data_IF_362160970472
#
_entry.id   IF_362160970472
#
_cell.length_a   1.000
_cell.length_b   1.000
_cell.length_c   1.000
_cell.angle_alpha   90.00
_cell.angle_beta   90.00
_cell.angle_gamma   90.00
#
_symmetry.space_group_name_H-M   'P 1'
#
loop_
_entity.id
_entity.type
_entity.pdbx_description
1 polymer ?
#
# COMPACT_ATOMS: atom_id res chain seq x y z
N UNK A 1 -20.53 23.86 6.27
CA UNK A 1 -20.93 22.01 6.15
C UNK A 1 -21.20 21.53 4.91
N UNK A 2 -20.23 20.70 4.35
CA UNK A 2 -20.25 20.09 3.41
C UNK A 2 -20.67 18.62 2.98
N UNK A 3 -22.30 18.66 3.37
CA UNK A 3 -23.53 17.74 2.94
C UNK A 3 -22.95 17.17 1.36
N UNK A 4 -22.54 16.45 1.76
CA UNK A 4 -22.36 15.50 -0.21
C UNK A 4 -22.53 14.00 0.24
N UNK A 5 -23.39 13.84 1.00
CA UNK A 5 -23.91 11.97 1.05
C UNK A 5 -24.60 11.97 -0.94
N UNK A 6 -23.48 11.61 -1.97
CA UNK A 6 -24.01 11.09 -3.28
C UNK A 6 -24.17 9.68 -2.84
N UNK A 7 -25.62 9.17 -2.65
CA UNK A 7 -26.02 7.75 -2.57
C UNK A 7 -25.41 6.87 -3.22
N UNK A 8 -24.69 6.95 -4.36
CA UNK A 8 -24.12 5.90 -5.34
C UNK A 8 -22.34 5.61 -4.76
N UNK A 9 -22.22 6.84 -3.93
CA UNK A 9 -20.75 6.62 -2.92
C UNK A 9 -20.90 5.70 -2.04
N UNK A 10 -21.98 5.51 -1.30
CA UNK A 10 -21.59 5.03 0.09
C UNK A 10 -22.43 3.40 -0.25
N UNK A 11 -22.82 2.79 -1.29
CA UNK A 11 -23.24 1.70 -1.83
C UNK A 11 -21.97 1.00 -2.57
N UNK A 12 -21.23 1.72 -3.26
CA UNK A 12 -19.90 0.78 -3.58
C UNK A 12 -18.67 0.63 -2.44
N UNK A 13 -18.81 1.16 -1.79
CA UNK A 13 -17.68 1.04 -0.51
C UNK A 13 -18.26 0.61 0.68
N UNK A 14 -19.71 0.35 0.67
CA UNK A 14 -20.49 -0.22 1.95
C UNK A 14 -20.37 1.00 3.23
N UNK A 15 -20.28 2.18 3.14
CA UNK A 15 -19.81 3.14 3.94
C UNK A 15 -18.22 3.32 4.41
N UNK A 16 -17.47 2.31 3.57
CA UNK A 16 -16.08 2.93 3.80
C UNK A 16 -15.74 4.34 2.41
N UNK A 17 -14.54 5.01 2.80
CA UNK A 17 -14.24 6.11 2.04
C UNK A 17 -13.24 5.66 0.75
N UNK A 18 -14.68 6.41 -0.03
CA UNK A 18 -14.25 5.39 -1.08
C UNK A 18 -13.08 6.25 -2.20
N UNK A 19 -11.84 5.45 -2.20
CA UNK A 19 -10.84 6.12 -3.29
C UNK A 19 -10.90 5.74 -4.42
N UNK A 20 -10.11 5.94 -5.37
CA UNK A 20 -9.44 6.07 -7.00
C UNK A 20 -9.61 4.45 -7.13
N UNK A 21 -9.01 3.25 -6.41
CA UNK A 21 -9.02 1.93 -6.97
C UNK A 21 -9.59 1.37 -5.71
N UNK A 22 -9.65 1.78 -4.52
CA UNK A 22 -10.03 1.09 -3.30
C UNK A 22 -10.82 2.06 -2.36
N UNK A 23 -11.54 1.22 -1.75
CA UNK A 23 -12.18 1.42 -0.74
C UNK A 23 -11.47 1.41 0.97
N UNK A 24 -11.18 2.28 1.21
CA UNK A 24 -10.71 2.75 2.54
C UNK A 24 -11.22 2.63 3.86
N UNK A 25 -11.16 1.52 4.99
CA UNK A 25 -10.94 1.88 6.28
C UNK A 25 -10.58 2.43 7.34
N UNK A 26 -10.11 3.36 7.86
CA UNK A 26 -9.28 4.16 8.84
C UNK A 26 -9.36 3.88 10.09
N UNK A 27 -8.87 2.79 10.60
CA UNK A 27 -8.80 1.90 11.98
C UNK A 27 -8.36 3.21 13.15
N UNK A 28 -8.55 4.07 13.75
CA UNK A 28 -7.70 4.98 14.78
C UNK A 28 -7.92 4.82 15.90
N UNK A 29 -9.00 4.28 16.40
CA UNK A 29 -9.52 3.54 17.59
C UNK A 29 -9.05 2.32 18.08
N UNK A 30 -8.86 1.28 17.63
CA UNK A 30 -7.89 0.06 17.74
C UNK A 30 -6.72 -0.05 17.27
N UNK A 31 -5.98 -0.65 18.25
CA UNK A 31 -4.48 -0.69 17.98
C UNK A 31 -4.16 -1.87 18.24
N UNK A 32 -3.03 -2.80 17.07
CA UNK A 32 -2.79 -4.12 16.69
C UNK A 32 -0.83 -3.79 16.48
N UNK A 33 -0.53 -5.15 16.67
CA UNK A 33 0.64 -5.53 15.99
C UNK A 33 0.25 -6.00 14.29
N UNK A 34 1.13 -5.53 13.45
CA UNK A 34 1.18 -4.94 12.04
C UNK A 34 0.18 -6.44 11.87
N UNK A 35 1.34 -7.90 12.04
CA UNK A 35 0.73 -9.05 11.36
C UNK A 35 -1.49 -9.30 11.97
N UNK A 36 -1.41 -8.41 13.27
CA UNK A 36 -2.57 -8.69 13.68
C UNK A 36 -3.72 -7.99 13.20
N UNK A 37 -2.82 -6.62 12.64
CA UNK A 37 -3.79 -5.60 11.39
C UNK A 37 -3.52 -5.99 10.29
N UNK A 38 -3.02 -6.60 9.98
CA UNK A 38 -3.44 -7.22 8.40
C UNK A 38 -4.07 -8.39 8.23
N UNK A 39 -3.90 -9.35 9.49
CA UNK A 39 -4.98 -10.29 9.58
C UNK A 39 -6.38 -9.90 9.55
N UNK A 40 -6.43 -8.78 10.58
CA UNK A 40 -7.71 -8.04 10.25
C UNK A 40 -8.73 -7.39 9.27
N UNK A 41 -7.58 -6.58 8.30
CA UNK A 41 -8.09 -6.36 6.95
C UNK A 41 -8.23 -7.48 6.20
N UNK A 42 -7.66 -8.26 5.75
CA UNK A 42 -7.72 -9.80 5.47
C UNK A 42 -8.98 -10.63 6.17
N UNK A 43 -9.47 -10.54 7.04
CA UNK A 43 -10.99 -10.58 7.73
C UNK A 43 -12.00 -10.16 7.28
N UNK A 44 -11.98 -8.66 6.15
CA UNK A 44 -12.66 -7.60 5.80
C UNK A 44 -12.52 -7.96 4.60
N UNK A 45 -12.16 -8.68 4.03
CA UNK A 45 -11.80 -8.92 2.75
C UNK A 45 -10.80 -8.09 1.91
N UNK A 46 -10.21 -7.33 2.26
CA UNK A 46 -8.62 -6.19 2.04
C UNK A 46 -7.51 -6.97 2.52
N UNK A 47 -6.61 -5.28 2.81
CA UNK A 47 -5.48 -5.64 3.18
C UNK A 47 -5.39 -4.93 3.82
N UNK A 48 -4.05 -4.12 4.80
CA UNK A 48 -2.91 -2.92 5.16
C UNK A 48 -3.29 -2.56 3.70
N UNK A 49 -3.46 -1.05 3.98
CA UNK A 49 -3.62 -0.02 2.77
C UNK A 49 -1.89 0.14 2.42
N UNK A 50 -2.10 0.08 0.81
CA UNK A 50 -0.57 0.25 0.05
C UNK A 50 -0.72 1.68 -0.79
N UNK A 51 0.05 2.08 -1.37
CA UNK A 51 -0.08 3.05 -2.74
C UNK A 51 1.13 3.24 -3.21
N UNK A 52 1.03 3.35 -5.00
CA UNK A 52 1.93 3.13 -5.79
C UNK A 52 1.93 4.21 -6.98
N UNK A 53 0.94 5.59 -6.16
CA UNK A 53 1.25 6.96 -6.72
C UNK A 53 0.77 7.70 -5.73
N UNK A 54 1.66 9.01 -6.46
CA UNK A 54 1.10 10.08 -5.34
C UNK A 54 -0.16 10.35 -5.25
N UNK A 55 -0.83 10.55 -5.98
CA UNK A 55 -2.04 10.50 -5.86
C UNK A 55 -3.23 9.71 -4.73
N UNK A 56 -2.50 8.45 -4.80
CA UNK A 56 -3.25 7.75 -3.65
C UNK A 56 -2.96 7.85 -2.43
N UNK A 57 -1.10 8.30 -2.47
CA UNK A 57 -0.82 8.88 -1.01
C UNK A 57 -1.90 9.71 -0.47
N UNK A 58 -1.61 10.91 -1.54
CA UNK A 58 -2.21 12.05 -0.81
C UNK A 58 -3.54 12.06 -0.04
N UNK A 59 -4.23 11.07 -0.86
CA UNK A 59 -5.45 10.63 -0.99
C UNK A 59 -6.03 10.38 0.86
N UNK A 60 -5.14 9.11 0.92
CA UNK A 60 -4.93 8.18 2.31
C UNK A 60 -4.98 9.74 3.14
N UNK A 61 -3.45 10.04 3.21
CA UNK A 61 -3.33 11.14 4.23
C UNK A 61 -4.16 12.19 4.49
N UNK A 62 -5.09 12.95 3.24
CA UNK A 62 -6.01 13.61 3.75
C UNK A 62 -7.57 13.16 3.95
N UNK A 63 -7.46 12.13 4.00
CA UNK A 63 -8.92 11.66 4.44
C UNK A 63 -8.63 10.90 5.99
N UNK A 64 -7.74 10.52 6.10
CA UNK A 64 -7.31 9.71 7.15
C UNK A 64 -7.28 10.46 9.00
N UNK A 65 -8.13 10.30 9.33
CA UNK A 65 -8.12 11.31 10.71
C UNK A 65 -6.74 11.40 11.11
N UNK A 66 -5.91 12.37 11.95
CA UNK A 66 -5.16 13.11 12.82
C UNK A 66 -5.15 11.50 13.84
N UNK A 67 -4.05 10.76 13.52
CA UNK A 67 -4.06 9.78 14.63
C UNK A 67 -2.60 10.28 15.70
N UNK A 68 -2.49 10.08 17.20
CA UNK A 68 -1.71 10.14 17.80
C UNK A 68 -0.40 9.94 17.68
N UNK A 69 -0.50 9.12 17.30
CA UNK A 69 1.15 7.82 16.83
C UNK A 69 0.71 7.52 15.23
N UNK A 70 1.65 6.77 14.67
CA UNK A 70 1.90 5.92 13.19
C UNK A 70 0.80 5.33 13.51
N UNK A 71 0.16 5.03 11.71
CA UNK A 71 -0.96 4.15 11.76
C UNK A 71 0.07 3.05 10.15
N UNK A 72 -0.28 1.76 10.78
CA UNK A 72 0.04 0.35 9.88
C UNK A 72 -0.37 0.87 8.42
N UNK A 73 0.56 0.66 7.43
CA UNK A 73 0.51 0.31 5.93
C UNK A 73 0.86 -1.04 5.70
N UNK A 74 0.91 -1.38 4.67
CA UNK A 74 1.27 -2.75 4.41
C UNK A 74 2.58 -2.73 3.76
N UNK A 75 3.50 -2.06 4.13
CA UNK A 75 5.06 -2.11 3.97
C UNK A 75 5.52 -2.85 4.65
N UNK A 76 6.08 -4.15 4.40
CA UNK A 76 7.38 -4.62 5.50
C UNK A 76 8.25 -5.39 4.54
N UNK A 77 8.93 -5.64 5.53
CA UNK A 77 10.58 -6.93 4.91
C UNK A 77 10.66 -7.87 5.44
N UNK A 78 9.51 -8.06 5.79
CA UNK A 78 9.36 -9.37 6.66
C UNK A 78 9.63 -10.50 5.17
N UNK A 79 10.93 -11.31 5.34
CA UNK A 79 10.70 -13.00 4.51
C UNK A 79 12.24 -12.48 3.65
N UNK A 80 12.82 -11.10 3.73
CA UNK A 80 14.49 -10.97 3.27
C UNK A 80 15.36 -10.83 3.92
N UNK A 81 15.19 -10.92 5.39
CA UNK A 81 16.29 -11.08 6.55
C UNK A 81 16.54 -12.39 6.73
N UNK A 82 17.69 -13.25 6.20
CA UNK A 82 18.15 -14.84 6.07
C UNK A 82 18.12 -15.08 8.25
N UNK A 83 18.29 -13.99 9.03
CA UNK A 83 18.58 -13.87 10.34
C UNK A 83 17.57 -13.31 11.34
N UNK A 84 17.03 -12.20 10.70
CA UNK A 84 16.24 -11.18 11.77
C UNK A 84 14.87 -10.99 11.85
N UNK A 85 14.61 -10.37 12.57
CA UNK A 85 12.87 -10.17 12.63
C UNK A 85 12.69 -8.97 11.78
N UNK A 86 12.00 -9.12 10.44
CA UNK A 86 11.99 -8.20 9.59
C UNK A 86 11.56 -6.36 10.46
N UNK A 87 11.71 -5.64 9.67
CA UNK A 87 10.78 -4.63 9.96
C UNK A 87 9.36 -4.42 9.10
N UNK A 88 8.05 -3.94 10.19
CA UNK A 88 6.92 -2.84 9.44
C UNK A 88 6.80 -1.94 9.54
N UNK A 89 5.95 -0.99 8.67
CA UNK A 89 5.95 0.19 8.35
C UNK A 89 5.06 1.24 8.89
N UNK A 90 5.03 2.25 9.82
CA UNK A 90 4.02 2.91 9.92
C UNK A 90 4.32 4.36 9.67
N UNK A 91 3.46 4.61 9.19
CA UNK A 91 3.15 5.89 8.70
C UNK A 91 2.40 7.69 9.39
N UNK A 92 2.55 8.54 9.46
CA UNK A 92 2.25 9.85 10.14
C UNK A 92 1.19 9.91 9.22
N UNK A 93 -0.14 10.38 10.01
CA UNK A 93 -1.36 11.03 8.91
C UNK A 93 -1.77 12.55 9.58
N UNK A 94 -2.69 13.46 9.31
CA UNK A 94 -2.89 14.05 9.67
C UNK A 94 -2.06 15.67 8.76
N UNK A 95 -1.59 16.60 9.61
CA UNK A 95 -1.01 17.71 9.53
C UNK A 95 0.59 17.45 8.67
N UNK A 96 0.98 16.56 9.17
CA UNK A 96 2.56 15.92 9.06
C UNK A 96 2.47 14.46 8.73
N UNK A 97 1.39 14.58 7.32
CA UNK A 97 0.72 13.39 6.83
C UNK A 97 1.54 12.53 5.94
N UNK A 98 2.05 11.50 5.85
CA UNK A 98 2.73 10.56 4.93
C UNK A 98 3.98 10.62 5.25
N UNK A 99 4.89 10.98 6.32
CA UNK A 99 6.02 10.12 6.62
C UNK A 99 5.87 8.92 6.95
N UNK A 100 6.68 8.29 5.78
CA UNK A 100 7.06 6.98 6.82
C UNK A 100 8.55 6.36 7.77
N UNK A 101 7.98 5.72 8.40
CA UNK A 101 9.22 4.84 9.19
C UNK A 101 9.12 3.46 9.56
N UNK A 102 10.07 2.98 9.06
CA UNK A 102 10.35 1.81 9.87
C UNK A 102 10.11 1.00 11.08
N UNK A 103 9.65 0.12 11.90
CA UNK A 103 9.19 -0.03 13.17
C UNK A 103 9.08 -1.42 13.45
N UNK A 104 9.66 -1.69 14.84
CA UNK A 104 9.49 -3.67 15.37
C UNK A 104 7.83 -3.89 15.00
N UNK A 105 7.65 -5.01 14.00
CA UNK A 105 6.07 -5.58 13.65
C UNK A 105 5.85 -5.67 15.18
N UNK A 106 5.90 -6.03 16.13
CA UNK A 106 5.36 -6.24 17.60
C UNK A 106 4.79 -4.65 18.11
N UNK A 107 5.40 -4.00 17.57
CA UNK A 107 4.21 -2.63 17.95
C UNK A 107 3.23 -2.40 17.96
N UNK A 108 2.40 -2.16 18.50
CA UNK A 108 0.85 -1.80 18.58
C UNK A 108 0.64 -0.49 18.12
N UNK A 109 -0.04 -0.01 16.55
CA UNK A 109 -0.65 0.99 16.54
C UNK A 109 -1.90 1.02 16.15
N UNK A 110 -2.34 1.89 15.57
CA UNK A 110 -3.96 1.87 14.38
C UNK A 110 -3.41 1.48 13.09
N UNK A 111 -3.93 1.79 12.11
CA UNK A 111 -3.92 0.78 11.02
C UNK A 111 -4.85 1.41 9.58
N UNK A 112 -4.61 0.75 8.70
CA UNK A 112 -5.17 1.81 7.58
C UNK A 112 -5.94 0.60 6.38
N UNK A 113 -6.98 -0.09 6.57
CA UNK A 113 -7.32 -1.35 5.35
C UNK A 113 -7.69 -0.62 4.08
N UNK A 114 -7.25 -1.42 2.94
CA UNK A 114 -7.97 -1.15 1.50
C UNK A 114 -8.61 -2.13 1.11
N UNK A 115 -9.63 -2.36 0.74
CA UNK A 115 -10.25 -3.29 -0.57
C UNK A 115 -10.68 -2.85 -1.65
N UNK A 116 -10.09 -3.78 -2.56
CA UNK A 116 -10.59 -3.75 -3.87
C UNK A 116 -11.99 -2.72 -4.04
N UNK A 117 -12.29 -1.94 -4.71
CA UNK A 117 -13.61 -1.13 -5.09
C UNK A 117 -14.30 -2.52 -6.22
N UNK A 118 -15.57 -2.87 -5.94
CA UNK A 118 -16.19 -3.86 -6.67
C UNK A 118 -16.83 -3.29 -7.96
N UNK A 119 -16.95 -1.98 -8.22
CA UNK A 119 -17.12 -1.38 -9.61
C UNK A 119 -15.67 -1.09 -10.62
N UNK A 120 -14.92 -1.92 -10.28
CA UNK A 120 -13.58 -1.13 -11.41
C UNK A 120 -12.63 -2.60 -11.24
N UNK A 121 -12.48 -2.73 -12.15
CA UNK A 121 -11.17 -3.76 -12.24
C UNK A 121 -9.68 -2.82 -12.00
N UNK A 122 -9.02 -3.01 -10.95
CA UNK A 122 -7.91 -2.59 -10.48
C UNK A 122 -6.81 -2.30 -12.04
N UNK A 123 -6.28 -1.19 -12.13
CA UNK A 123 -4.85 -1.38 -13.57
C UNK A 123 -4.06 -2.80 -12.88
N UNK A 124 -4.37 -4.14 -13.95
CA UNK A 124 -3.21 -5.04 -13.92
C UNK A 124 -1.67 -4.42 -13.80
N UNK A 125 -1.43 -5.36 -13.62
CA UNK A 125 0.42 -5.23 -12.94
C UNK A 125 0.75 -5.21 -14.47
N UNK A 126 1.94 -4.34 -15.36
CA UNK A 126 1.78 -4.58 -16.92
C UNK A 126 2.31 -6.07 -16.80
N UNK A 127 1.66 -6.55 -18.15
CA UNK A 127 2.24 -7.99 -18.33
C UNK A 127 3.53 -7.95 -18.70
N UNK A 128 3.86 -9.10 -18.34
CA UNK A 128 5.55 -9.59 -18.41
C UNK A 128 6.12 -9.36 -20.10
N UNK A 129 6.49 -8.77 -20.46
CA UNK A 129 6.62 -9.03 -21.54
C UNK A 129 8.15 -10.26 -22.30
N UNK A 130 7.69 -11.08 -23.18
CA UNK A 130 9.12 -11.99 -23.25
C UNK A 130 10.31 -11.73 -23.78
N UNK A 131 11.81 -12.14 -22.95
CA UNK A 131 12.75 -12.32 -23.07
C UNK A 131 13.26 -11.53 -23.95
N UNK A 132 13.94 -10.18 -24.43
CA UNK A 132 15.06 -9.63 -25.34
C UNK A 132 15.41 -10.79 -25.96
N UNK A 133 15.49 -11.38 -27.66
CA UNK A 133 16.29 -11.88 -28.33
C UNK A 133 17.40 -11.18 -28.44
N UNK A 134 18.63 -11.49 -28.00
CA UNK A 134 20.13 -11.19 -28.36
C UNK A 134 20.57 -9.76 -28.40
N UNK A 135 21.15 -9.31 -27.31
CA UNK A 135 22.09 -8.02 -27.19
C UNK A 135 22.59 -7.56 -27.90
N UNK A 136 22.64 -6.35 -28.75
CA UNK A 136 23.53 -5.66 -29.65
C UNK A 136 25.46 -5.76 -29.10
N UNK A 137 26.34 -6.04 -29.93
CA UNK A 137 27.44 -5.69 -29.55
C UNK A 137 28.34 -4.70 -27.99
N UNK A 138 28.61 -5.55 -27.29
CA UNK A 138 29.29 -4.46 -26.05
C UNK A 138 27.88 -4.19 -25.15
N UNK A 139 26.65 -4.82 -25.49
CA UNK A 139 25.30 -4.81 -24.35
C UNK A 139 24.96 -5.89 -24.05
N UNK A 140 25.12 -6.08 -22.71
CA UNK A 140 24.59 -7.55 -21.73
C UNK A 140 23.57 -7.40 -21.36
N UNK A 141 22.62 -8.62 -21.38
CA UNK A 141 21.67 -8.82 -20.32
C UNK A 141 21.49 -10.43 -19.69
N UNK A 142 21.07 -10.09 -18.75
CA UNK A 142 21.14 -11.34 -17.71
C UNK A 142 19.68 -12.11 -18.76
N UNK A 143 19.79 -13.34 -17.86
CA UNK A 143 19.17 -14.34 -19.05
C UNK A 143 17.44 -14.03 -18.63
N UNK A 144 16.70 -13.52 -17.85
CA UNK A 144 15.46 -13.04 -17.30
C UNK A 144 15.24 -11.61 -17.34
N UNK A 145 16.46 -10.75 -17.77
CA UNK A 145 16.22 -9.54 -17.88
C UNK A 145 16.28 -8.99 -19.45
N UNK A 146 14.91 -8.16 -19.82
CA UNK A 146 14.49 -7.68 -21.34
C UNK A 146 15.42 -6.57 -21.81
N UNK A 147 16.48 -5.62 -20.97
CA UNK A 147 17.00 -4.61 -21.41
C UNK A 147 18.06 -5.51 -20.93
N UNK A 148 18.98 -4.95 -22.66
CA UNK A 148 20.32 -4.59 -22.85
C UNK A 148 21.03 -4.20 -21.73
N UNK A 149 21.96 -3.63 -21.05
CA UNK A 149 22.51 -2.71 -20.09
C UNK A 149 24.15 -2.78 -20.38
N UNK A 150 25.10 -1.50 -20.70
CA UNK A 150 25.95 -1.04 -20.52
C UNK A 150 26.72 -0.93 -19.77
N UNK A 151 27.52 -1.11 -19.06
CA UNK A 151 28.22 -0.78 -17.65
C UNK A 151 29.56 -0.21 -18.60
N UNK A 152 29.98 1.05 -18.34
CA UNK A 152 30.94 1.70 -18.45
C UNK A 152 31.49 1.58 -16.73
N UNK A 153 32.87 0.84 -16.74
CA UNK A 153 33.47 0.92 -15.52
C UNK A 153 34.84 2.41 -15.88
#
# INVERSE_FOLDING_TARGET
MKNRSNTSSTLICQNLIKGKYYCYHFETEMVKNWQDAESYCASQRGHLASFHTQEELSFITSECPPATNDVWIGLNDLGFSDNHAGTCVGMTTGLTGGFWDDKPCTEVFPFVCETPRPDITPPTKPPTPPPSPDCADGWTAERHFRNCYKVKI
#
